data_IF_874218720319
#
_entry.id   IF_874218720319
#
_cell.length_a   1.000
_cell.length_b   1.000
_cell.length_c   1.000
_cell.angle_alpha   90.00
_cell.angle_beta   90.00
_cell.angle_gamma   90.00
#
_symmetry.space_group_name_H-M   'P 1'
#
loop_
_entity.id
_entity.type
_entity.pdbx_description
1 polymer ?
#
# COMPACT_ATOMS: atom_id res chain seq x y z
N UNK A 1 -21.12 -2.21 -2.18
CA UNK A 1 -21.22 -1.75 -0.90
C UNK A 1 -20.83 0.04 -1.17
N UNK A 2 -21.27 0.60 -0.08
CA UNK A 2 -21.60 1.65 0.10
C UNK A 2 -20.22 2.60 0.46
N UNK A 3 -19.35 2.10 1.73
CA UNK A 3 -18.06 2.68 1.80
C UNK A 3 -16.93 1.15 1.95
N UNK A 4 -16.16 1.36 1.51
CA UNK A 4 -14.84 0.30 1.87
C UNK A 4 -14.19 1.28 2.94
N UNK A 5 -13.73 1.20 3.85
CA UNK A 5 -12.72 1.39 4.79
C UNK A 5 -11.07 0.63 4.47
N UNK A 6 -10.33 1.60 4.18
CA UNK A 6 -8.58 1.17 4.07
C UNK A 6 -8.00 1.04 4.98
N UNK A 7 -7.34 0.37 5.83
CA UNK A 7 -7.18 0.62 7.05
C UNK A 7 -5.17 0.03 6.48
N UNK A 8 -4.40 0.53 7.03
CA UNK A 8 -2.86 -0.28 6.95
C UNK A 8 -2.87 -0.51 9.22
N UNK A 9 -2.13 -1.87 9.26
CA UNK A 9 -1.61 -2.72 10.15
C UNK A 9 -2.14 -2.24 11.67
N UNK A 10 -3.83 -2.08 11.25
CA UNK A 10 -4.74 -2.02 12.68
C UNK A 10 -6.06 -3.14 12.67
N UNK A 11 -7.43 -1.75 12.16
CA UNK A 11 -9.02 -2.80 12.77
C UNK A 11 -8.54 -3.72 11.27
N UNK A 12 -9.46 -4.87 11.22
CA UNK A 12 -9.64 -5.05 12.97
C UNK A 12 -9.16 -5.82 13.44
N UNK A 13 -7.65 -6.44 13.22
CA UNK A 13 -6.56 -7.27 13.80
C UNK A 13 -6.11 -6.74 15.10
N UNK A 14 -6.04 -5.30 15.08
CA UNK A 14 -5.25 -4.43 16.05
C UNK A 14 -5.81 -3.60 16.82
N UNK A 15 -6.12 -3.72 18.50
CA UNK A 15 -6.59 -2.81 19.41
C UNK A 15 -5.34 -1.54 19.14
N UNK A 16 -6.62 -0.03 18.91
CA UNK A 16 -6.21 1.25 19.34
C UNK A 16 -6.78 2.46 18.78
N UNK A 17 -6.21 3.53 18.91
CA UNK A 17 -7.58 4.70 18.76
C UNK A 17 -8.16 5.00 17.59
N UNK A 18 -7.15 4.18 16.27
CA UNK A 18 -7.89 4.55 14.99
C UNK A 18 -8.72 3.19 15.16
N UNK A 19 -8.77 2.12 15.43
CA UNK A 19 -9.47 1.15 15.12
C UNK A 19 -10.38 1.11 15.81
N UNK A 20 -10.25 2.34 17.00
CA UNK A 20 -12.09 1.80 17.66
C UNK A 20 -12.63 3.29 16.87
N UNK A 21 -12.02 4.18 16.57
CA UNK A 21 -13.06 5.29 15.82
C UNK A 21 -13.28 4.34 14.22
N UNK A 22 -12.78 3.28 13.93
CA UNK A 22 -13.47 2.96 12.78
C UNK A 22 -14.26 2.33 13.28
N UNK A 23 -14.21 1.53 14.64
CA UNK A 23 -15.59 0.24 14.63
C UNK A 23 -16.36 1.25 15.08
N UNK A 24 -16.42 2.21 15.79
CA UNK A 24 -17.55 3.19 16.37
C UNK A 24 -18.18 3.70 14.50
N UNK A 25 -17.59 4.14 13.80
CA UNK A 25 -18.46 4.82 12.52
C UNK A 25 -18.65 3.56 12.18
N UNK A 26 -18.34 2.34 11.49
CA UNK A 26 -19.08 0.98 11.40
C UNK A 26 -20.12 0.75 12.07
N UNK A 27 -19.94 0.50 13.56
CA UNK A 27 -21.32 0.28 14.44
C UNK A 27 -22.58 1.22 14.86
N UNK A 28 -21.86 2.64 14.89
CA UNK A 28 -23.14 3.59 14.61
C UNK A 28 -23.82 3.93 13.39
N UNK A 29 -23.68 3.33 12.64
CA UNK A 29 -24.52 3.17 11.09
C UNK A 29 -24.59 2.29 10.53
N UNK A 30 -25.91 1.14 11.27
CA UNK A 30 -26.09 0.38 10.89
C UNK A 30 -26.64 0.07 9.58
N UNK A 31 -27.35 1.43 9.36
CA UNK A 31 -28.00 1.50 7.55
C UNK A 31 -26.63 1.32 6.39
N UNK A 32 -25.85 1.50 6.54
CA UNK A 32 -24.44 1.47 5.46
C UNK A 32 -23.54 0.10 5.61
N UNK A 33 -23.70 -0.32 4.33
CA UNK A 33 -23.07 -1.45 4.00
C UNK A 33 -21.22 -1.17 3.86
N UNK A 34 -20.71 -1.96 4.63
CA UNK A 34 -18.88 -1.79 5.04
C UNK A 34 -18.08 -2.96 4.03
N UNK A 35 -17.22 -2.41 3.69
CA UNK A 35 -16.27 -3.44 3.47
C UNK A 35 -14.78 -3.26 3.45
N UNK A 36 -13.93 -4.21 4.43
CA UNK A 36 -12.55 -3.48 5.21
C UNK A 36 -11.45 -4.03 4.42
N UNK A 37 -10.32 -3.16 3.21
CA UNK A 37 -9.06 -3.27 2.70
C UNK A 37 -8.23 -3.39 4.24
N UNK A 38 -7.66 -4.38 4.67
CA UNK A 38 -6.05 -4.22 5.56
C UNK A 38 -5.40 -4.87 4.88
N UNK A 39 -4.27 -3.66 4.74
CA UNK A 39 -2.52 -3.76 4.18
C UNK A 39 -1.91 -4.22 5.72
N UNK A 40 -1.49 -5.37 5.85
CA UNK A 40 -0.20 -5.82 6.45
C UNK A 40 1.12 -6.18 6.18
N UNK A 41 2.08 -5.89 6.46
CA UNK A 41 3.27 -6.81 5.91
C UNK A 41 3.42 -7.75 5.47
N UNK A 42 3.14 -8.92 5.81
CA UNK A 42 2.97 -10.23 5.93
C UNK A 42 2.09 -11.24 6.35
N UNK A 43 1.70 -12.53 5.97
CA UNK A 43 0.47 -13.44 6.40
C UNK A 43 1.18 -14.04 7.79
N UNK A 44 1.99 -13.32 8.33
CA UNK A 44 2.64 -13.67 9.93
C UNK A 44 1.94 -12.60 10.95
N UNK A 45 1.50 -11.46 10.12
CA UNK A 45 0.84 -10.41 10.83
C UNK A 45 -0.74 -11.25 11.94
N UNK A 46 -1.21 -10.02 13.06
CA UNK A 46 -2.12 -10.47 13.20
C UNK A 46 -3.27 -10.83 12.48
N UNK A 47 -4.41 -11.88 12.94
CA UNK A 47 -5.41 -12.09 11.72
C UNK A 47 -6.06 -12.02 12.57
N UNK A 48 -6.42 -12.69 13.80
CA UNK A 48 -7.45 -12.01 14.80
C UNK A 48 -8.52 -11.41 14.51
N UNK A 49 -9.42 -11.43 14.48
CA UNK A 49 -10.61 -10.23 14.79
C UNK A 49 -10.49 -10.01 16.33
N UNK A 50 -10.45 -8.93 16.68
CA UNK A 50 -10.34 -8.16 18.01
C UNK A 50 -11.66 -7.74 18.81
N UNK A 51 -12.22 -7.52 17.42
CA UNK A 51 -13.75 -6.51 17.66
C UNK A 51 -14.85 -7.14 17.44
N UNK A 52 -14.86 -8.70 16.81
CA UNK A 52 -16.36 -9.03 16.68
C UNK A 52 -16.74 -8.50 15.26
N UNK A 53 -16.76 -8.78 14.61
CA UNK A 53 -16.91 -8.35 12.92
C UNK A 53 -18.41 -7.52 12.89
N UNK A 54 -18.90 -6.40 12.92
CA UNK A 54 -20.53 -6.14 12.80
C UNK A 54 -21.30 -6.47 11.55
N UNK A 55 -22.28 -6.80 11.55
CA UNK A 55 -22.77 -7.37 10.32
C UNK A 55 -23.53 -6.98 9.29
N UNK A 56 -23.16 -5.17 9.21
CA UNK A 56 -23.16 -4.41 8.23
C UNK A 56 -21.64 -4.37 7.50
N UNK A 57 -20.73 -4.98 8.20
CA UNK A 57 -19.24 -5.38 7.29
C UNK A 57 -19.39 -6.83 6.10
N UNK A 58 -19.26 -6.84 5.28
CA UNK A 58 -19.73 -8.01 4.03
C UNK A 58 -18.45 -8.38 3.91
N UNK A 59 -17.49 -7.85 3.74
CA UNK A 59 -16.18 -8.50 3.59
C UNK A 59 -15.04 -8.05 4.27
N UNK A 60 -13.80 -8.61 4.48
CA UNK A 60 -12.45 -8.35 4.84
C UNK A 60 -11.64 -8.91 3.77
N UNK A 61 -10.95 -7.95 2.96
CA UNK A 61 -10.01 -7.85 2.25
C UNK A 61 -8.66 -8.11 2.78
N UNK A 62 -7.65 -8.49 2.75
CA UNK A 62 -6.91 -8.68 3.02
C UNK A 62 -5.42 -8.82 2.31
N UNK A 63 -4.16 -6.84 2.08
CA UNK A 63 -3.37 -7.10 1.22
C UNK A 63 -1.81 -7.52 2.09
N UNK A 64 -1.22 -8.32 1.46
CA UNK A 64 0.38 -7.89 2.29
C UNK A 64 1.36 -7.24 0.92
N UNK A 65 2.25 -6.67 1.85
CA UNK A 65 3.37 -5.30 0.85
C UNK A 65 4.49 -6.60 0.58
N UNK A 66 4.68 -7.45 1.75
CA UNK A 66 6.30 -8.67 1.71
C UNK A 66 6.29 -9.10 0.36
N UNK A 67 7.34 -8.43 -0.12
CA UNK A 67 7.74 -9.08 -1.13
C UNK A 67 7.57 -10.80 -1.87
N UNK A 68 7.94 -11.33 -0.31
CA UNK A 68 7.72 -12.95 -0.15
C UNK A 68 6.52 -13.53 -0.65
N UNK A 69 5.18 -12.73 -0.29
CA UNK A 69 3.69 -13.05 -0.34
C UNK A 69 3.74 -12.87 -2.18
N UNK A 70 3.93 -11.88 -2.73
CA UNK A 70 4.42 -11.94 -4.18
C UNK A 70 4.93 -12.07 -5.02
N UNK A 71 6.29 -13.41 -4.75
CA UNK A 71 7.29 -13.45 -4.68
C UNK A 71 7.53 -14.05 -6.69
N UNK A 72 6.49 -15.07 -6.52
CA UNK A 72 6.28 -15.71 -7.66
C UNK A 72 5.77 -14.68 -8.98
N UNK A 73 4.77 -14.25 -8.62
CA UNK A 73 3.70 -13.63 -9.34
C UNK A 73 4.17 -11.87 -10.31
N UNK A 74 5.48 -11.25 -8.75
CA UNK A 74 6.00 -10.42 -9.05
C UNK A 74 7.26 -10.72 -9.60
N UNK A 75 7.98 -11.68 -9.91
CA UNK A 75 8.84 -12.31 -10.34
C UNK A 75 8.29 -12.92 -12.41
N UNK A 76 7.26 -13.27 -12.17
CA UNK A 76 6.58 -14.39 -13.10
C UNK A 76 6.07 -12.87 -14.68
N UNK A 77 6.15 -11.65 -13.55
CA UNK A 77 5.58 -10.81 -14.54
C UNK A 77 6.72 -9.79 -15.11
N UNK A 78 7.54 -9.94 -14.39
CA UNK A 78 9.26 -9.51 -15.26
C UNK A 78 9.83 -10.44 -15.65
N UNK A 79 10.19 -11.88 -15.89
CA UNK A 79 10.68 -12.59 -15.96
C UNK A 79 10.24 -13.30 -17.72
N UNK A 80 8.74 -12.85 -18.30
CA UNK A 80 8.72 -12.74 -19.28
C UNK A 80 8.88 -11.58 -20.49
N UNK A 81 9.75 -11.29 -21.16
CA UNK A 81 9.35 -10.03 -22.11
C UNK A 81 9.04 -10.74 -22.90
N UNK A 82 7.67 -10.96 -23.18
CA UNK A 82 7.10 -11.51 -24.24
C UNK A 82 5.89 -10.53 -24.67
N UNK A 83 6.05 -9.74 -25.79
CA UNK A 83 5.17 -8.31 -26.26
C UNK A 83 5.39 -7.33 -26.35
N UNK A 84 7.07 -6.91 -26.16
CA UNK A 84 7.19 -5.13 -26.17
C UNK A 84 8.74 -5.90 -27.08
N UNK A 85 8.76 -4.87 -27.83
CA UNK A 85 10.45 -4.38 -28.56
C UNK A 85 10.93 -3.34 -27.81
N UNK A 86 12.62 -3.43 -27.78
CA UNK A 86 13.56 -2.48 -26.93
C UNK A 86 13.18 -1.08 -26.96
N UNK A 87 12.21 -0.17 -28.33
CA UNK A 87 11.83 0.77 -28.02
C UNK A 87 10.86 0.82 -26.92
N UNK A 88 9.57 0.34 -26.95
CA UNK A 88 8.53 0.09 -26.44
C UNK A 88 8.67 -0.06 -25.03
N UNK A 89 10.02 -0.50 -24.42
CA UNK A 89 10.42 -0.53 -23.37
C UNK A 89 11.07 0.50 -22.91
N UNK A 90 11.70 0.76 -23.69
CA UNK A 90 12.57 2.63 -23.07
C UNK A 90 11.96 3.38 -22.99
N UNK A 91 10.59 3.59 -23.99
CA UNK A 91 9.20 4.35 -24.15
C UNK A 91 8.96 4.14 -22.28
N UNK A 92 8.09 3.22 -21.71
CA UNK A 92 7.61 3.15 -20.86
C UNK A 92 8.50 3.51 -19.38
N UNK A 93 9.49 2.79 -19.19
CA UNK A 93 10.46 3.14 -18.21
C UNK A 93 10.82 4.27 -18.33
N UNK A 94 11.07 5.29 -19.34
CA UNK A 94 10.47 6.86 -19.32
C UNK A 94 9.38 7.56 -18.70
N UNK A 95 8.39 6.91 -19.45
CA UNK A 95 7.00 7.53 -18.64
C UNK A 95 7.01 7.31 -17.13
N UNK A 96 7.33 5.98 -16.21
CA UNK A 96 7.57 6.00 -15.40
C UNK A 96 8.34 7.35 -14.46
N UNK A 97 9.56 7.20 -14.78
CA UNK A 97 10.13 8.28 -14.24
C UNK A 97 9.82 9.53 -14.23
N UNK A 98 9.27 10.04 -15.67
CA UNK A 98 8.88 11.29 -15.76
C UNK A 98 7.64 11.06 -15.19
N UNK A 99 7.01 10.47 -15.18
CA UNK A 99 5.75 10.63 -14.35
C UNK A 99 5.82 11.45 -12.57
N UNK A 100 6.87 10.45 -12.21
CA UNK A 100 7.21 10.45 -10.75
C UNK A 100 7.88 12.15 -11.04
N UNK A 101 8.66 12.10 -11.64
CA UNK A 101 9.12 13.91 -11.71
C UNK A 101 8.16 14.82 -12.06
N UNK A 102 7.58 14.98 -12.73
CA UNK A 102 6.35 15.75 -13.02
C UNK A 102 4.99 16.00 -12.18
N UNK A 103 4.88 15.02 -11.60
CA UNK A 103 4.16 15.36 -10.28
C UNK A 103 4.68 15.89 -9.06
N UNK A 104 6.10 15.72 -8.90
CA UNK A 104 7.02 16.07 -7.58
C UNK A 104 7.15 17.36 -8.06
N UNK A 105 7.53 17.79 -9.62
CA UNK A 105 7.87 19.78 -9.80
C UNK A 105 6.39 20.37 -9.93
N UNK A 106 5.40 19.67 -10.44
CA UNK A 106 4.53 20.43 -10.51
C UNK A 106 3.14 20.38 -10.26
N UNK A 107 2.94 19.34 -9.24
CA UNK A 107 1.75 18.32 -8.63
C UNK A 107 0.49 17.85 -9.35
N UNK A 108 0.96 18.17 -11.15
CA UNK A 108 0.30 17.45 -11.35
C UNK A 108 0.55 15.62 -11.98
N UNK A 109 -0.90 14.84 -11.74
CA UNK A 109 -1.00 13.22 -11.34
C UNK A 109 -0.71 12.92 -12.73
N UNK A 110 -1.41 13.50 -13.73
CA UNK A 110 -2.07 13.07 -14.84
C UNK A 110 -1.37 12.09 -16.19
N UNK A 111 0.17 12.58 -15.89
CA UNK A 111 1.33 11.86 -16.51
C UNK A 111 1.51 10.18 -15.76
N UNK A 112 0.96 10.33 -14.36
CA UNK A 112 1.01 8.79 -13.33
C UNK A 112 -0.39 8.14 -13.71
N UNK A 113 -1.82 8.78 -13.98
CA UNK A 113 -2.73 8.36 -14.40
C UNK A 113 -2.78 7.64 -15.94
N UNK A 114 -2.07 8.61 -16.75
CA UNK A 114 -2.20 7.80 -18.19
C UNK A 114 -1.45 6.71 -17.89
N UNK A 115 0.16 6.72 -17.22
CA UNK A 115 0.87 5.65 -17.30
C UNK A 115 0.10 4.38 -16.51
N UNK A 116 -0.50 4.49 -15.39
CA UNK A 116 -1.34 3.37 -14.50
C UNK A 116 -2.35 2.56 -15.45
N UNK A 117 -3.49 3.72 -16.35
CA UNK A 117 -4.13 2.97 -16.89
C UNK A 117 -3.75 2.17 -18.29
N UNK A 118 -2.66 2.85 -18.53
CA UNK A 118 -2.18 1.83 -20.02
C UNK A 118 -1.65 0.82 -19.61
N UNK A 119 -0.46 0.85 -18.19
CA UNK A 119 0.45 -0.12 -18.15
C UNK A 119 0.23 -0.52 -17.25
N UNK A 120 -0.91 -0.25 -15.40
CA UNK A 120 -0.31 -0.65 -14.40
C UNK A 120 -1.80 -1.63 -13.75
N UNK A 121 -3.09 -0.74 -14.01
CA UNK A 121 -4.34 -0.92 -13.82
C UNK A 121 -5.12 -2.71 -15.02
N UNK A 122 -5.04 -3.23 -13.92
CA UNK A 122 -5.97 -4.98 -14.20
C UNK A 122 -7.00 -4.32 -15.09
N UNK A 123 -7.52 -3.77 -15.13
CA UNK A 123 -9.12 -3.41 -15.74
C UNK A 123 -8.92 -2.71 -17.56
N UNK A 124 -7.93 -1.47 -17.33
CA UNK A 124 -7.78 -0.85 -18.21
C UNK A 124 -6.41 -0.83 -19.07
N UNK A 125 -5.27 -1.56 -18.49
CA UNK A 125 -4.54 -1.74 -19.04
C UNK A 125 -4.26 -2.34 -20.58
N UNK A 126 -3.16 -1.70 -21.31
CA UNK A 126 -3.27 -2.29 -23.18
C UNK A 126 -1.72 -2.70 -23.36
N UNK A 127 -0.92 -2.42 -22.21
CA UNK A 127 0.41 -3.32 -21.87
C UNK A 127 0.68 -3.20 -20.89
N UNK A 128 1.70 -4.78 -20.70
CA UNK A 128 1.80 -5.00 -19.24
C UNK A 128 2.99 -3.87 -18.40
N UNK A 129 3.35 -2.57 -18.34
CA UNK A 129 4.09 -2.31 -17.78
C UNK A 129 5.11 -2.91 -16.48
N UNK A 130 4.22 -4.03 -15.59
CA UNK A 130 4.80 -4.36 -14.48
C UNK A 130 5.93 -5.41 -15.36
N UNK A 131 6.00 -5.62 -16.28
CA UNK A 131 7.02 -6.73 -17.29
C UNK A 131 8.21 -5.86 -17.48
N UNK A 132 8.40 -4.26 -17.43
CA UNK A 132 9.22 -3.80 -17.99
C UNK A 132 10.20 -3.65 -16.69
N UNK A 133 10.22 -3.92 -15.59
CA UNK A 133 10.60 -3.83 -14.53
C UNK A 133 12.16 -4.73 -14.90
N UNK A 134 12.27 -6.23 -15.30
CA UNK A 134 13.10 -6.75 -15.48
C UNK A 134 14.40 -6.50 -16.51
N UNK A 135 13.96 -5.41 -17.31
CA UNK A 135 14.78 -4.93 -18.69
C UNK A 135 15.33 -4.69 -18.73
N UNK A 136 16.93 -4.45 -19.44
CA UNK A 136 17.68 -3.28 -19.42
C UNK A 136 18.25 -2.06 -19.56
N UNK A 137 16.66 -1.70 -19.90
CA UNK A 137 15.77 -0.18 -20.49
C UNK A 137 15.27 0.36 -19.19
N UNK A 138 14.87 -0.64 -18.44
CA UNK A 138 14.25 -0.59 -17.30
C UNK A 138 15.39 0.17 -16.33
N UNK A 139 16.61 -0.69 -16.25
CA UNK A 139 17.13 -0.48 -15.35
C UNK A 139 18.72 0.79 -15.85
N UNK A 140 18.70 0.85 -17.63
CA UNK A 140 19.48 2.06 -17.91
C UNK A 140 18.69 3.17 -17.49
N UNK A 141 17.19 3.78 -17.60
CA UNK A 141 16.66 4.87 -17.03
C UNK A 141 16.59 4.83 -15.31
N UNK A 142 16.70 3.59 -14.26
CA UNK A 142 17.15 3.76 -13.22
C UNK A 142 18.37 4.39 -13.01
N UNK A 143 19.59 4.24 -13.50
CA UNK A 143 20.52 4.32 -13.18
C UNK A 143 20.89 5.81 -13.78
N UNK A 144 20.30 6.63 -14.72
CA UNK A 144 20.46 7.82 -15.43
C UNK A 144 19.58 8.84 -14.38
N UNK A 145 18.67 8.26 -14.17
CA UNK A 145 17.52 9.13 -13.46
C UNK A 145 17.63 9.21 -11.97
N UNK A 146 18.70 8.73 -11.60
CA UNK A 146 18.78 8.32 -10.14
C UNK A 146 20.14 8.57 -9.74
N UNK A 147 21.05 8.90 -10.93
CA UNK A 147 22.48 8.89 -10.27
C UNK A 147 22.96 10.02 -9.35
N UNK A 148 21.77 11.17 -9.01
CA UNK A 148 22.11 12.45 -8.88
C UNK A 148 21.50 11.63 -7.29
N UNK A 149 21.11 10.57 -6.17
CA UNK A 149 21.17 10.09 -5.37
C UNK A 149 22.06 9.93 -4.36
N UNK A 150 23.64 9.96 -4.80
CA UNK A 150 24.65 9.47 -4.16
C UNK A 150 24.83 7.69 -3.56
N UNK A 151 24.10 6.99 -4.16
CA UNK A 151 23.58 5.28 -4.14
C UNK A 151 24.58 4.99 -4.17
N UNK A 152 25.24 3.86 -4.48
CA UNK A 152 25.52 3.16 -5.40
C UNK A 152 24.80 1.97 -5.71
N UNK A 153 25.35 1.00 -6.75
CA UNK A 153 24.53 0.86 -8.09
C UNK A 153 23.56 -0.64 -6.96
N UNK A 154 24.19 -1.04 -6.35
CA UNK A 154 23.52 -1.87 -5.51
C UNK A 154 22.04 -1.40 -4.59
N UNK A 155 22.39 -0.77 -4.14
CA UNK A 155 21.99 -0.13 -3.47
C UNK A 155 20.27 0.29 -3.53
N UNK A 156 20.98 1.76 -5.03
CA UNK A 156 19.99 1.62 -6.56
C UNK A 156 18.74 0.84 -6.97
N UNK A 157 19.24 -0.36 -6.99
CA UNK A 157 18.86 -1.80 -7.65
C UNK A 157 17.48 -2.12 -6.34
N UNK A 158 18.28 -2.27 -5.54
CA UNK A 158 17.44 -2.72 -3.94
C UNK A 158 16.29 -1.95 -3.72
N UNK A 159 16.49 -0.77 -3.82
CA UNK A 159 15.62 0.48 -3.61
C UNK A 159 14.68 0.29 -4.25
N UNK A 160 14.71 0.36 -5.67
CA UNK A 160 13.74 0.40 -6.71
C UNK A 160 12.86 -1.25 -6.63
N UNK A 161 13.47 -1.91 -6.46
CA UNK A 161 12.98 -3.23 -6.19
C UNK A 161 11.92 -2.84 -5.15
N UNK A 162 11.91 -3.03 -4.26
CA UNK A 162 11.28 -2.51 -2.80
C UNK A 162 10.53 -2.00 -3.55
N UNK A 163 10.41 -0.91 -3.85
CA UNK A 163 9.51 0.36 -4.30
C UNK A 163 8.45 -0.53 -5.24
N UNK A 164 9.04 -0.85 -6.55
CA UNK A 164 7.79 -1.58 -7.43
C UNK A 164 7.31 -2.61 -6.69
N UNK A 165 7.91 -3.59 -6.25
CA UNK A 165 7.33 -4.87 -5.56
C UNK A 165 5.96 -4.22 -4.53
N UNK A 166 5.84 -2.99 -4.07
CA UNK A 166 5.28 -2.83 -2.93
C UNK A 166 4.06 -1.99 -3.48
N UNK A 167 4.65 -1.40 -4.87
CA UNK A 167 3.55 -0.81 -5.72
C UNK A 167 2.23 -2.03 -6.14
N UNK A 168 3.37 -3.36 -6.75
CA UNK A 168 3.16 -4.48 -7.22
C UNK A 168 1.71 -5.32 -6.45
N UNK A 169 2.06 -4.99 -5.23
CA UNK A 169 1.43 -5.42 -4.08
C UNK A 169 -0.06 -5.04 -3.83
N UNK A 170 -0.06 -3.54 -3.79
CA UNK A 170 -1.26 -2.65 -3.91
C UNK A 170 -2.14 -2.54 -5.36
N UNK A 171 -1.31 -2.39 -6.17
CA UNK A 171 -1.90 -2.15 -7.56
C UNK A 171 -2.43 -3.25 -8.63
N UNK A 172 -1.51 -4.40 -8.59
CA UNK A 172 -1.43 -5.36 -9.45
C UNK A 172 -2.89 -6.15 -9.25
N UNK A 173 -3.66 -6.04 -8.39
CA UNK A 173 -5.36 -6.21 -8.32
C UNK A 173 -6.14 -5.17 -8.17
N UNK A 174 -7.32 -5.42 -8.82
CA UNK A 174 -8.90 -5.02 -8.94
C UNK A 174 -9.48 -5.25 -7.53
N UNK A 175 -9.48 -4.12 -6.49
CA UNK A 175 -10.59 -3.56 -5.17
C UNK A 175 -11.61 -4.35 -5.69
N UNK A 176 -12.32 -4.88 -4.62
CA UNK A 176 -14.14 -5.39 -4.68
C UNK A 176 -14.43 -3.78 -4.84
N UNK A 177 -15.66 -3.84 -5.45
CA UNK A 177 -16.43 -2.36 -5.70
C UNK A 177 -17.20 -2.02 -4.46
N UNK A 178 -17.06 -0.57 -4.12
CA UNK A 178 -17.50 0.38 -3.74
C UNK A 178 -18.01 1.36 -3.89
N UNK A 179 -18.85 2.38 -3.30
CA UNK A 179 -19.49 3.76 -3.66
C UNK A 179 -18.57 4.71 -3.33
N UNK A 180 -17.89 4.61 -2.07
CA UNK A 180 -16.95 5.27 -1.55
C UNK A 180 -15.78 4.59 -0.98
N UNK A 181 -14.10 4.93 -1.21
CA UNK A 181 -12.69 4.29 -0.37
C UNK A 181 -12.47 5.31 0.15
N UNK A 182 -12.65 5.32 1.63
CA UNK A 182 -12.26 5.59 2.77
C UNK A 182 -11.35 5.28 3.25
N UNK A 183 -9.57 6.13 2.76
CA UNK A 183 -8.53 5.91 3.99
C UNK A 183 -8.59 6.62 4.84
N UNK A 184 -7.52 6.19 5.95
CA UNK A 184 -7.49 6.70 7.00
C UNK A 184 -5.51 7.03 7.38
N UNK A 185 -5.25 6.86 5.89
CA UNK A 185 -4.03 7.43 5.88
C UNK A 185 -3.58 7.83 4.22
N UNK A 186 -2.75 8.82 4.63
CA UNK A 186 -1.87 9.34 2.88
C UNK A 186 -1.30 8.35 2.51
N UNK A 187 -0.71 7.47 3.10
CA UNK A 187 0.24 6.72 2.39
C UNK A 187 -0.36 5.48 1.14
N UNK A 188 -0.21 4.17 1.90
CA UNK A 188 -0.87 2.58 1.47
C UNK A 188 -2.11 2.74 0.86
N UNK A 189 -2.88 2.88 1.99
CA UNK A 189 -4.09 3.05 1.68
C UNK A 189 -4.73 3.73 1.25
N UNK A 190 -3.91 5.28 0.98
CA UNK A 190 -4.64 6.42 0.38
C UNK A 190 -4.38 6.08 -1.92
N UNK A 191 -3.03 5.23 -1.13
CA UNK A 191 -2.84 4.69 -3.04
C UNK A 191 -4.25 3.66 -3.58
N UNK A 192 -3.95 2.66 -2.74
CA UNK A 192 -5.26 1.82 -3.11
C UNK A 192 -6.67 2.56 -3.15
N UNK A 193 -7.05 3.38 -1.78
CA UNK A 193 -8.26 4.27 -2.39
C UNK A 193 -8.66 5.07 -3.81
N UNK A 194 -7.26 5.75 -3.74
CA UNK A 194 -7.17 6.44 -5.55
C UNK A 194 -7.54 5.92 -6.86
N UNK A 195 -6.85 4.27 -6.61
CA UNK A 195 -6.97 3.19 -7.57
C UNK A 195 -8.10 2.95 -7.76
N UNK A 196 -8.66 2.34 -6.71
CA UNK A 196 -9.70 1.65 -6.65
C UNK A 196 -11.19 2.71 -6.82
N UNK A 197 -10.88 3.80 -6.27
CA UNK A 197 -11.58 5.12 -6.69
C UNK A 197 -12.36 4.99 -8.48
N UNK A 198 -11.16 5.20 -9.22
CA UNK A 198 -10.98 5.36 -10.57
C UNK A 198 -11.20 3.89 -11.19
N UNK A 199 -10.61 2.77 -10.64
CA UNK A 199 -11.55 1.59 -11.43
C UNK A 199 -13.31 1.70 -11.36
N UNK A 200 -13.73 2.21 -10.63
CA UNK A 200 -15.16 1.93 -10.05
C UNK A 200 -16.18 3.14 -10.40
N UNK A 201 -15.26 4.29 -10.82
CA UNK A 201 -15.99 5.62 -10.98
C UNK A 201 -17.02 6.18 -9.53
N UNK A 202 -15.77 5.85 -8.52
CA UNK A 202 -16.24 6.25 -6.61
C UNK A 202 -15.72 7.36 -6.50
N UNK A 203 -16.10 7.46 -5.21
CA UNK A 203 -15.62 8.34 -4.60
C UNK A 203 -14.28 8.02 -3.91
N UNK A 204 -13.43 8.92 -3.13
CA UNK A 204 -12.50 9.02 -2.20
C UNK A 204 -12.55 9.58 -1.60
N UNK A 205 -12.44 9.52 0.03
CA UNK A 205 -12.29 9.99 1.20
C UNK A 205 -11.03 9.90 1.83
N UNK A 206 -10.37 11.00 2.47
CA UNK A 206 -9.64 10.65 3.34
C UNK A 206 -9.66 11.37 4.47
N UNK A 207 -9.09 10.74 5.44
CA UNK A 207 -9.39 11.41 6.68
C UNK A 207 -7.75 10.67 7.31
N UNK A 208 -6.81 11.93 7.46
CA UNK A 208 -5.81 12.19 7.71
C UNK A 208 -5.62 12.19 9.20
N UNK A 209 -5.18 11.04 9.87
CA UNK A 209 -4.41 10.75 11.26
C UNK A 209 -3.26 11.37 11.92
N UNK A 210 -2.48 11.64 11.07
CA UNK A 210 -0.86 11.97 10.86
C UNK A 210 -0.27 10.99 11.52
N UNK A 211 -0.72 9.92 11.43
CA UNK A 211 0.35 8.43 11.40
C UNK A 211 1.51 8.45 11.24
N UNK A 212 1.76 8.64 9.70
CA UNK A 212 3.25 8.54 9.19
C UNK A 212 3.96 9.58 10.18
N UNK A 213 3.54 10.85 10.21
CA UNK A 213 4.24 12.01 10.68
C UNK A 213 4.49 11.94 12.07
N UNK A 214 3.80 11.34 13.14
CA UNK A 214 3.92 10.67 14.54
C UNK A 214 5.15 9.45 14.26
N UNK A 215 4.75 8.31 13.69
CA UNK A 215 5.95 7.67 14.03
C UNK A 215 7.14 7.70 13.00
N UNK A 216 7.73 8.48 12.13
CA UNK A 216 8.69 9.57 11.61
C UNK A 216 8.96 10.19 12.79
N UNK A 217 8.45 11.19 13.69
CA UNK A 217 8.99 11.94 14.90
C UNK A 217 9.42 10.85 15.83
N UNK A 218 8.46 10.23 16.39
CA UNK A 218 8.99 8.59 17.28
C UNK A 218 10.56 8.14 16.58
N UNK A 219 10.33 7.68 15.04
CA UNK A 219 11.68 6.44 15.30
C UNK A 219 12.82 8.12 15.20
N UNK A 220 12.60 9.22 14.72
CA UNK A 220 14.00 10.35 14.89
C UNK A 220 13.87 10.47 16.52
N UNK A 221 13.37 10.42 17.42
CA UNK A 221 13.45 10.35 19.18
C UNK A 221 13.82 9.39 19.64
N UNK A 222 13.98 8.38 19.13
CA UNK A 222 14.35 6.90 19.50
C UNK A 222 13.25 6.29 20.25
N UNK A 223 11.91 6.80 20.44
CA UNK A 223 11.19 5.94 21.37
C UNK A 223 9.98 5.10 20.25
N UNK A 224 10.48 3.89 21.41
CA UNK A 224 10.03 2.75 21.03
C UNK A 224 8.42 2.96 21.24
N UNK A 225 7.89 1.99 19.76
CA UNK A 225 6.45 2.46 19.22
C UNK A 225 5.70 1.17 19.67
N UNK A 226 6.63 -0.10 20.08
CA UNK A 226 6.06 -1.30 20.62
C UNK A 226 4.65 -0.97 21.60
N UNK A 227 4.10 -1.18 21.51
CA UNK A 227 2.78 -0.84 22.65
C UNK A 227 2.39 -2.38 23.54
N UNK A 228 2.69 -1.88 24.68
CA UNK A 228 2.26 -3.04 25.54
C UNK A 228 0.74 -3.91 25.32
N UNK A 229 0.71 -4.67 24.63
CA UNK A 229 -0.61 -5.71 24.85
C UNK A 229 -1.04 -5.98 26.20
N UNK A 230 -1.44 -5.02 27.00
CA UNK A 230 -2.29 -5.44 28.17
C UNK A 230 -3.68 -6.52 27.91
N UNK A 231 -3.98 -7.39 28.08
CA UNK A 231 -5.08 -8.57 28.28
C UNK A 231 -5.65 -7.37 29.64
N UNK A 232 -6.96 -6.81 29.29
CA UNK A 232 -7.19 -6.25 30.57
C UNK A 232 -7.36 -7.63 31.56
N UNK A 233 -6.82 -7.81 32.92
CA UNK A 233 -7.33 -7.75 34.15
C UNK A 233 -6.37 -7.18 35.29
N UNK A 234 -7.57 -6.82 36.50
CA UNK A 234 -6.39 -6.27 37.16
C UNK A 234 -5.02 -7.35 38.47
N UNK A 235 -4.28 -6.41 38.48
CA UNK A 235 -3.09 -7.02 40.12
C UNK A 235 -1.95 -7.68 39.17
N UNK A 236 -1.07 -6.95 40.03
CA UNK A 236 0.20 -7.33 40.45
C UNK A 236 1.44 -8.23 39.41
N UNK A 237 2.19 -7.06 39.16
CA UNK A 237 3.48 -6.95 38.51
C UNK A 237 4.25 -8.77 37.83
N UNK A 238 3.83 -8.71 36.58
CA UNK A 238 5.12 -9.35 35.61
C UNK A 238 4.96 -8.37 34.72
N UNK A 239 6.16 -8.50 34.00
CA UNK A 239 6.82 -8.37 33.13
C UNK A 239 6.19 -8.69 31.93
N UNK A 240 4.97 -8.09 31.15
CA UNK A 240 4.94 -7.92 29.63
C UNK A 240 6.02 -8.06 28.30
N UNK A 241 6.07 -9.29 27.36
CA UNK A 241 6.70 -9.21 26.50
C UNK A 241 6.41 -8.46 25.20
N UNK A 242 7.28 -7.85 25.13
CA UNK A 242 7.19 -6.92 23.81
C UNK A 242 6.58 -7.95 22.60
N UNK A 243 5.35 -7.77 22.13
CA UNK A 243 4.29 -8.07 20.77
C UNK A 243 5.59 -7.14 19.75
N UNK A 244 6.40 -8.38 19.10
CA UNK A 244 7.17 -7.52 18.06
C UNK A 244 6.34 -7.52 16.65
N UNK A 245 5.84 -6.96 16.50
CA UNK A 245 5.26 -6.48 15.04
C UNK A 245 6.08 -5.74 14.84
N UNK A 246 7.00 -6.52 13.17
CA UNK A 246 8.13 -5.86 12.95
C UNK A 246 7.71 -4.44 12.26
N UNK A 247 7.69 -3.06 12.70
CA UNK A 247 8.25 -1.82 12.62
C UNK A 247 8.21 -1.98 11.31
N UNK A 248 7.70 -1.14 10.50
CA UNK A 248 8.01 -0.78 9.77
C UNK A 248 9.54 -0.26 8.93
N UNK A 249 10.18 -0.99 8.45
CA UNK A 249 11.25 -0.66 7.71
C UNK A 249 11.19 0.71 7.44
N UNK A 250 11.78 2.29 8.52
CA UNK A 250 11.95 3.52 7.70
C UNK A 250 12.00 3.70 6.33
N UNK A 251 11.55 4.45 5.60
CA UNK A 251 12.01 4.85 4.56
C UNK A 251 13.69 5.58 4.35
#
# INVERSE_FOLDING_TARGET
MDVAIIMESTYPFLKGGVSAVVHDIVTMNPDISYGIIHIAWDSAAPSEDLYGMPENVRWVRLIHLSMEEHAQDFKAAGARAVGMDRGQRRRVSGWFFDGIRTLARTGDPEPLWRLYDAGFNPRTRTMEAWRVLGTQEFMTAVRERLSGLGLSLSETFWLVRDFMSILYALLAETMPRARVYHAHTTGYASLVAAAAARDHDAAFLLTEHNLYVRDTVNTLLGRNMALPCAPGTTGTSRRSRPCSGRGWPGG
#
